data_IF_183678198225
#
_entry.id   IF_183678198225
#
_cell.length_a   1.000
_cell.length_b   1.000
_cell.length_c   1.000
_cell.angle_alpha   90.00
_cell.angle_beta   90.00
_cell.angle_gamma   90.00
#
_symmetry.space_group_name_H-M   'P 1'
#
loop_
_entity.id
_entity.type
_entity.pdbx_description
1 polymer ?
#
# COMPACT_ATOMS: atom_id res chain seq x y z
N UNK A 1 0.98 26.98 29.65
CA UNK A 1 1.55 25.35 29.62
C UNK A 1 1.28 25.22 28.68
N UNK A 2 2.72 24.92 27.80
CA UNK A 2 2.40 23.87 26.52
C UNK A 2 2.81 22.72 27.19
N UNK A 3 1.32 21.29 26.67
CA UNK A 3 1.91 20.12 26.51
C UNK A 3 3.07 19.60 26.24
N UNK A 4 3.78 18.92 26.60
CA UNK A 4 5.04 18.10 26.12
C UNK A 4 4.57 17.15 25.85
N UNK A 5 4.36 16.29 25.28
CA UNK A 5 3.95 15.59 24.59
C UNK A 5 5.32 14.98 23.43
N UNK A 6 6.24 14.16 24.96
CA UNK A 6 7.34 13.47 24.22
C UNK A 6 6.80 12.20 24.70
N UNK A 7 6.08 11.70 23.94
CA UNK A 7 5.11 10.45 23.96
C UNK A 7 6.32 9.51 22.78
N UNK A 8 7.28 8.85 23.43
CA UNK A 8 8.06 7.77 22.47
C UNK A 8 7.11 7.14 21.52
N UNK A 9 7.84 6.95 20.28
CA UNK A 9 6.49 6.57 19.24
C UNK A 9 6.08 5.05 19.79
N UNK A 10 5.09 4.83 19.33
CA UNK A 10 4.73 3.48 19.59
C UNK A 10 5.44 2.34 18.50
N UNK A 11 6.56 1.83 18.94
CA UNK A 11 7.16 0.44 18.37
C UNK A 11 6.77 -1.19 18.60
N UNK A 12 6.71 -1.29 17.26
CA UNK A 12 6.40 -2.84 17.16
C UNK A 12 7.73 -3.65 16.36
N UNK A 13 7.99 -4.34 17.19
CA UNK A 13 9.23 -5.10 16.69
C UNK A 13 9.74 -6.42 16.80
N UNK A 14 10.07 -6.95 16.28
CA UNK A 14 10.00 -8.79 16.37
C UNK A 14 9.20 -9.30 15.16
N UNK A 15 8.88 -10.33 15.82
CA UNK A 15 8.03 -11.70 14.49
C UNK A 15 6.43 -11.10 14.12
N UNK A 16 6.05 -10.85 13.50
CA UNK A 16 4.68 -10.95 14.01
C UNK A 16 3.78 -11.79 12.79
N UNK A 17 3.10 -12.29 13.81
CA UNK A 17 2.08 -13.71 12.37
C UNK A 17 0.84 -13.03 11.95
N UNK A 18 -0.20 -12.92 11.22
CA UNK A 18 -1.02 -12.04 11.28
C UNK A 18 -2.01 -13.76 10.13
N UNK A 19 -2.36 -14.98 10.82
CA UNK A 19 -3.13 -15.79 10.17
C UNK A 19 -4.43 -15.39 10.06
N UNK A 20 -5.15 -16.80 9.52
CA UNK A 20 -6.36 -17.06 9.22
C UNK A 20 -7.14 -15.89 9.14
N UNK A 21 -7.20 -14.63 8.14
CA UNK A 21 -7.94 -13.62 8.28
C UNK A 21 -7.95 -12.38 8.88
N UNK A 22 -7.15 -12.79 10.36
CA UNK A 22 -6.56 -11.75 11.45
C UNK A 22 -6.51 -10.75 10.58
N UNK A 23 -6.54 -9.04 11.00
CA UNK A 23 -5.93 -7.90 10.81
C UNK A 23 -4.85 -7.11 11.65
N UNK A 24 -3.80 -6.68 11.62
CA UNK A 24 -2.71 -5.54 11.61
C UNK A 24 -3.43 -4.25 10.78
N UNK A 25 -4.08 -3.76 11.77
CA UNK A 25 -3.83 -2.48 11.80
C UNK A 25 -2.61 -1.45 12.14
N UNK A 26 -1.93 -1.00 11.08
CA UNK A 26 -0.55 0.16 11.36
C UNK A 26 -1.01 1.63 11.37
N UNK A 27 -0.86 2.20 12.39
CA UNK A 27 -1.35 3.41 12.65
C UNK A 27 -0.41 4.45 11.88
N UNK A 28 -0.33 5.80 11.85
CA UNK A 28 0.67 6.84 10.99
C UNK A 28 1.57 7.31 12.77
N UNK A 29 2.77 7.03 12.40
CA UNK A 29 3.74 7.39 13.26
C UNK A 29 4.08 6.08 13.96
N UNK A 30 3.82 4.79 13.84
CA UNK A 30 4.46 3.61 14.43
C UNK A 30 5.39 3.27 13.55
N UNK A 31 6.67 3.18 14.66
CA UNK A 31 7.76 2.37 14.36
C UNK A 31 7.78 1.05 14.24
N UNK A 32 7.68 0.37 12.87
CA UNK A 32 7.81 -0.82 12.21
C UNK A 32 8.74 -1.24 11.98
N UNK A 33 10.20 -0.50 12.29
CA UNK A 33 11.26 -0.75 11.20
C UNK A 33 11.98 -2.15 11.49
N UNK A 34 11.84 -2.29 12.40
CA UNK A 34 12.04 -3.83 12.98
C UNK A 34 11.50 -4.89 13.22
N UNK A 35 10.11 -4.71 12.44
CA UNK A 35 9.24 -5.71 12.27
C UNK A 35 9.12 -6.73 11.26
N UNK A 36 9.29 -7.63 11.50
CA UNK A 36 9.54 -9.27 10.34
C UNK A 36 7.37 -9.52 10.10
N UNK A 37 7.15 -9.02 9.16
CA UNK A 37 5.71 -9.27 9.15
C UNK A 37 5.34 -10.50 8.06
N UNK A 38 4.81 -11.61 8.98
CA UNK A 38 3.90 -12.58 7.97
C UNK A 38 2.23 -13.01 8.11
N UNK A 39 1.72 -12.22 6.75
CA UNK A 39 0.60 -12.54 6.63
C UNK A 39 0.37 -13.91 6.06
N UNK A 40 -0.55 -14.63 6.72
CA UNK A 40 -1.14 -16.23 6.36
C UNK A 40 -2.21 -16.39 6.21
N UNK A 41 -2.44 -17.06 5.20
CA UNK A 41 -4.05 -18.04 4.98
C UNK A 41 -5.19 -16.75 4.87
N UNK A 42 -5.09 -15.49 3.70
CA UNK A 42 -5.48 -14.33 3.58
C UNK A 42 -5.67 -13.39 4.81
N UNK A 43 -5.04 -13.28 5.93
CA UNK A 43 -4.20 -12.38 7.28
C UNK A 43 -3.89 -11.07 6.28
N UNK A 44 -4.42 -9.99 6.75
CA UNK A 44 -4.61 -8.66 6.42
C UNK A 44 -3.57 -7.57 7.07
N UNK A 45 -3.08 -6.76 6.41
CA UNK A 45 -1.78 -5.83 6.59
C UNK A 45 -2.94 -4.21 6.51
N UNK A 46 -3.18 -3.78 7.14
CA UNK A 46 -3.73 -2.04 6.69
C UNK A 46 -2.73 -1.45 7.53
N UNK A 47 -2.55 0.14 6.20
CA UNK A 47 -1.77 1.01 6.81
C UNK A 47 -2.88 2.28 6.92
N UNK A 48 -2.88 2.83 8.32
CA UNK A 48 -4.00 3.88 8.32
C UNK A 48 -3.36 5.08 8.39
N UNK A 49 -3.17 5.67 7.43
CA UNK A 49 -2.65 6.99 7.70
C UNK A 49 -4.03 7.91 8.26
N UNK A 50 -3.42 9.44 8.45
CA UNK A 50 -4.75 10.20 8.75
C UNK A 50 -3.91 11.77 8.21
N UNK A 51 -4.70 12.90 8.85
CA UNK A 51 -4.39 13.75 7.70
C UNK A 51 -3.05 14.45 8.77
N UNK A 52 -2.18 14.08 9.38
CA UNK A 52 -0.73 14.03 9.98
C UNK A 52 0.10 13.87 8.90
N UNK A 53 -0.10 13.50 7.86
CA UNK A 53 1.11 13.32 6.72
C UNK A 53 0.45 13.67 5.62
N UNK A 54 -0.95 14.25 5.77
CA UNK A 54 -1.28 14.62 4.42
C UNK A 54 -0.76 16.34 3.80
N UNK A 55 -0.26 16.18 2.37
CA UNK A 55 0.77 17.23 1.63
C UNK A 55 0.90 16.60 0.37
N UNK A 56 1.89 16.86 -0.69
CA UNK A 56 2.54 16.53 -1.72
C UNK A 56 3.36 15.38 -1.67
N UNK A 57 3.72 15.03 -0.45
CA UNK A 57 4.41 13.52 -0.41
C UNK A 57 3.25 12.40 0.26
N UNK A 58 3.66 10.91 0.13
CA UNK A 58 3.21 9.78 0.56
C UNK A 58 3.49 9.81 2.09
N UNK A 59 2.68 9.29 3.03
CA UNK A 59 2.84 8.94 4.36
C UNK A 59 3.53 7.96 4.19
N UNK A 60 4.88 7.49 5.01
CA UNK A 60 5.52 6.52 5.29
C UNK A 60 5.56 5.69 6.33
N UNK A 61 5.46 4.07 5.88
CA UNK A 61 5.57 2.95 5.95
C UNK A 61 6.73 2.25 6.11
N UNK A 62 7.48 1.52 6.98
CA UNK A 62 8.42 0.63 6.97
C UNK A 62 8.24 -0.43 8.18
N UNK A 63 8.38 -1.54 7.05
CA UNK A 63 8.84 -2.91 7.57
C UNK A 63 10.38 -3.48 7.49
N UNK A 64 10.50 -4.51 8.02
CA UNK A 64 11.73 -5.37 7.92
C UNK A 64 12.30 -6.41 6.77
N UNK A 65 11.16 -6.84 7.45
CA UNK A 65 10.72 -8.09 6.04
C UNK A 65 9.30 -8.05 6.18
N UNK A 66 8.55 -8.50 4.70
CA UNK A 66 7.52 -8.90 4.82
C UNK A 66 7.14 -10.76 3.96
N UNK A 67 6.85 -11.60 4.68
CA UNK A 67 6.28 -12.50 3.91
C UNK A 67 4.50 -12.52 3.64
N UNK A 68 4.38 -12.79 2.53
CA UNK A 68 2.58 -13.63 2.40
C UNK A 68 2.67 -14.79 2.01
N UNK A 69 1.54 -15.18 2.39
CA UNK A 69 1.23 -16.51 2.22
C UNK A 69 -0.11 -16.65 1.79
N UNK A 70 -0.75 -16.04 0.97
CA UNK A 70 -1.95 -15.88 0.65
C UNK A 70 -2.02 -14.60 1.31
N UNK A 71 -1.34 -13.52 2.52
CA UNK A 71 -2.02 -12.50 2.84
C UNK A 71 -2.39 -11.75 1.59
N UNK A 72 -2.98 -10.76 2.65
CA UNK A 72 -3.54 -9.41 1.79
C UNK A 72 -2.36 -7.82 2.31
N UNK A 73 -2.49 -7.27 1.20
CA UNK A 73 -2.08 -5.39 2.28
C UNK A 73 -2.65 -4.54 1.52
N UNK A 74 -3.27 -4.00 2.28
CA UNK A 74 -3.96 -2.77 1.47
C UNK A 74 -3.15 -1.28 2.05
N UNK A 75 -2.47 -0.91 1.20
CA UNK A 75 -1.90 0.31 1.61
C UNK A 75 -2.72 1.65 1.60
N UNK A 76 -3.65 1.53 1.08
CA UNK A 76 -4.51 2.26 1.68
C UNK A 76 -6.18 2.00 1.67
N UNK A 77 -6.79 2.84 2.45
CA UNK A 77 -8.21 2.87 2.65
C UNK A 77 -9.19 3.41 1.36
N UNK A 78 -10.21 2.44 1.06
CA UNK A 78 -10.41 3.12 -0.10
C UNK A 78 -11.42 4.30 -0.01
N UNK A 79 -11.08 4.77 -1.20
CA UNK A 79 -12.01 6.00 -1.46
C UNK A 79 -12.12 6.90 -0.13
N UNK A 80 -11.94 7.38 0.91
CA UNK A 80 -12.42 8.36 1.84
C UNK A 80 -11.37 9.31 2.35
N UNK A 81 -10.06 8.73 2.42
CA UNK A 81 -8.61 9.34 2.64
C UNK A 81 -8.76 10.64 1.82
N UNK A 82 -9.26 12.07 1.52
CA UNK A 82 -8.48 13.12 1.57
C UNK A 82 -7.33 13.63 0.64
N UNK A 83 -6.94 12.82 -0.69
CA UNK A 83 -6.03 12.31 -1.34
C UNK A 83 -4.81 12.34 -0.38
N UNK A 84 -4.87 11.24 0.47
CA UNK A 84 -3.78 10.53 1.14
C UNK A 84 -3.09 9.83 0.46
N UNK A 85 -2.19 9.28 0.11
CA UNK A 85 -1.15 8.01 -0.28
C UNK A 85 -0.29 7.55 0.71
N UNK A 86 -0.27 6.37 0.21
CA UNK A 86 1.10 5.68 1.68
C UNK A 86 2.28 5.00 0.78
N UNK A 87 3.26 5.30 1.33
CA UNK A 87 4.74 4.41 0.33
C UNK A 87 4.96 3.22 1.93
N UNK A 88 4.64 2.04 1.38
CA UNK A 88 5.09 0.90 2.01
C UNK A 88 6.53 0.79 1.49
N UNK A 89 7.48 0.96 2.83
CA UNK A 89 8.96 0.37 2.61
C UNK A 89 9.64 -0.97 3.32
N UNK A 90 9.73 -2.21 2.42
CA UNK A 90 10.32 -3.10 3.13
C UNK A 90 12.34 -3.76 2.58
N UNK A 91 12.44 -3.91 3.31
CA UNK A 91 14.08 -4.45 2.98
C UNK A 91 13.70 -5.84 1.96
N UNK A 92 13.19 -6.81 2.69
CA UNK A 92 12.47 -8.27 1.33
C UNK A 92 11.17 -8.19 1.53
N UNK A 93 11.04 -8.86 0.34
CA UNK A 93 9.66 -9.67 -0.09
C UNK A 93 9.87 -10.66 -0.63
N UNK A 94 8.79 -11.66 0.67
CA UNK A 94 8.51 -12.81 -0.46
C UNK A 94 7.21 -13.57 -0.24
N UNK A 95 7.33 -14.95 -1.17
CA UNK A 95 5.88 -15.01 -0.89
C UNK A 95 4.62 -15.34 -1.98
N UNK A 96 3.73 -15.75 -1.96
CA UNK A 96 2.37 -14.92 -2.65
C UNK A 96 1.65 -14.33 -1.97
N UNK A 97 0.97 -13.58 -2.29
CA UNK A 97 -0.41 -12.46 -1.73
C UNK A 97 -0.45 -11.28 -2.79
N UNK A 98 -1.35 -10.14 -2.56
CA UNK A 98 -2.23 -9.30 -3.17
C UNK A 98 -1.82 -7.96 -2.33
N UNK A 99 -1.34 -7.23 -3.22
CA UNK A 99 -1.69 -5.91 -2.83
C UNK A 99 -2.50 -4.90 -3.11
N UNK A 100 -2.74 -4.26 -2.73
CA UNK A 100 -4.24 -3.10 -2.51
C UNK A 100 -4.05 -1.47 -2.75
N UNK A 101 -3.69 -0.58 -3.58
CA UNK A 101 -3.32 0.38 -4.11
C UNK A 101 -4.10 0.93 -4.64
N UNK A 102 -4.11 2.37 -4.31
CA UNK A 102 -5.48 3.68 -5.02
C UNK A 102 -4.28 4.34 -5.49
N UNK A 103 -4.53 5.41 -6.85
CA UNK A 103 -4.31 6.21 -7.35
C UNK A 103 -4.93 6.94 -7.48
N UNK A 104 -4.21 8.27 -8.05
CA UNK A 104 -4.72 9.21 -8.59
C UNK A 104 -3.62 9.32 -9.84
N UNK A 105 -3.84 8.67 -10.92
CA UNK A 105 -2.93 9.01 -12.22
C UNK A 105 -2.87 10.53 -12.89
N UNK A 106 -4.42 11.36 -12.66
CA UNK A 106 -4.58 12.38 -13.48
C UNK A 106 -3.37 13.47 -12.37
N UNK A 107 -3.21 13.12 -11.05
CA UNK A 107 -2.63 13.73 -10.34
C UNK A 107 -1.08 13.29 -9.75
N UNK A 108 -0.70 12.65 -10.80
CA UNK A 108 0.70 11.86 -10.64
C UNK A 108 0.79 11.83 -9.30
N UNK A 109 -0.14 11.26 -8.32
CA UNK A 109 -0.32 10.44 -7.01
C UNK A 109 -0.60 9.10 -7.26
N UNK A 110 -0.57 8.19 -5.95
CA UNK A 110 -0.54 7.25 -5.73
C UNK A 110 0.12 6.29 -4.24
N UNK A 111 -0.34 5.14 -4.11
CA UNK A 111 0.22 4.13 -3.11
C UNK A 111 1.52 3.86 -3.74
N UNK A 112 2.44 3.40 -3.05
CA UNK A 112 3.87 2.94 -3.59
C UNK A 112 4.41 1.88 -2.45
N UNK A 113 4.94 0.17 -3.34
CA UNK A 113 5.33 -0.40 -2.90
C UNK A 113 7.08 0.07 -3.02
N UNK A 114 7.52 -0.25 -1.83
CA UNK A 114 9.47 -0.21 -2.40
C UNK A 114 9.78 -1.11 -1.82
N UNK A 115 10.67 -1.95 -2.79
CA UNK A 115 11.44 -3.22 -1.66
C UNK A 115 13.16 -2.95 -1.84
N UNK A 116 13.64 -2.41 -0.69
CA UNK A 116 15.18 -2.41 -1.17
C UNK A 116 15.88 -3.08 -1.45
N UNK A 117 15.31 -4.37 -1.26
CA UNK A 117 16.85 -5.51 -1.58
C UNK A 117 16.16 -6.50 -2.80
N UNK A 118 15.40 -7.41 -2.22
CA UNK A 118 15.35 -8.36 -3.25
C UNK A 118 13.37 -9.08 -2.83
N UNK A 119 13.09 -8.90 -4.09
CA UNK A 119 11.61 -8.90 -3.98
C UNK A 119 11.68 -10.80 -4.95
N UNK A 120 11.02 -11.79 -4.16
CA UNK A 120 11.15 -12.93 -4.47
C UNK A 120 9.85 -13.88 -5.00
N UNK A 121 8.91 -14.10 -5.17
CA UNK A 121 7.31 -14.64 -5.15
C UNK A 121 6.24 -14.04 -6.52
N UNK A 122 5.38 -14.50 -6.29
CA UNK A 122 4.01 -13.98 -6.56
C UNK A 122 3.40 -13.10 -6.49
N UNK A 123 2.73 -12.12 -7.07
CA UNK A 123 2.55 -11.03 -6.30
C UNK A 123 1.54 -10.59 -7.22
N UNK A 124 0.08 -10.57 -7.07
CA UNK A 124 -1.30 -9.35 -7.45
C UNK A 124 -1.26 -7.78 -7.21
N UNK A 125 -0.99 -7.31 -7.83
CA UNK A 125 -1.47 -6.15 -7.62
C UNK A 125 -2.76 -5.15 -7.95
N UNK A 126 -3.47 -5.05 -7.22
CA UNK A 126 -4.79 -4.45 -7.16
C UNK A 126 -4.72 -3.09 -7.45
N UNK A 127 -5.20 -2.33 -8.41
CA UNK A 127 -5.49 -0.95 -8.59
C UNK A 127 -6.67 0.11 -8.45
N UNK A 128 -6.77 0.76 -7.98
CA UNK A 128 -7.90 1.44 -7.50
C UNK A 128 -8.09 3.33 -7.93
N UNK A 129 -8.03 3.44 -9.31
CA UNK A 129 -8.00 4.51 -9.76
C UNK A 129 -8.85 5.82 -9.19
N UNK A 130 -8.84 6.94 -8.85
CA UNK A 130 -9.66 8.22 -9.15
C UNK A 130 -10.72 7.83 -10.23
N UNK A 131 -10.13 7.66 -11.46
CA UNK A 131 -10.98 7.52 -12.69
C UNK A 131 -10.84 8.87 -13.56
N UNK A 132 -10.31 9.72 -12.99
CA UNK A 132 -9.80 11.27 -13.37
C UNK A 132 -8.71 10.42 -14.85
N UNK A 133 -9.40 11.64 -16.00
CA UNK A 133 -8.20 10.97 -17.08
C UNK A 133 -6.78 12.14 -17.01
N UNK A 134 -5.66 11.38 -16.89
CA UNK A 134 -4.84 12.10 -17.17
C UNK A 134 -4.67 13.04 -18.05
N UNK A 135 -3.92 13.92 -18.04
CA UNK A 135 -3.44 15.18 -19.51
C UNK A 135 -2.33 15.16 -19.65
N UNK A 136 -1.36 14.07 -19.39
CA UNK A 136 -0.22 13.68 -20.10
C UNK A 136 -0.10 12.39 -19.85
N UNK A 137 1.12 11.68 -20.82
CA UNK A 137 1.57 10.19 -20.53
C UNK A 137 2.28 9.74 -19.91
N UNK A 138 3.30 11.14 -18.93
CA UNK A 138 4.03 10.88 -18.10
C UNK A 138 3.83 9.68 -16.76
N UNK A 139 4.82 8.39 -17.02
CA UNK A 139 4.55 7.54 -16.32
C UNK A 139 4.41 7.66 -14.60
N UNK A 140 3.63 6.58 -13.76
CA UNK A 140 3.77 6.65 -12.44
C UNK A 140 4.46 5.05 -12.36
N UNK A 141 5.56 5.42 -11.34
CA UNK A 141 5.87 4.00 -10.41
C UNK A 141 4.88 4.05 -9.04
N UNK A 142 4.35 2.40 -9.19
CA UNK A 142 3.51 1.93 -7.82
C UNK A 142 4.71 0.73 -7.56
N UNK A 143 5.19 0.62 -8.06
CA UNK A 143 6.14 -0.43 -7.37
C UNK A 143 7.63 -0.55 -7.72
N UNK A 144 8.75 -0.29 -6.95
CA UNK A 144 9.98 -0.37 -6.56
C UNK A 144 10.52 -1.16 -5.96
N UNK A 145 11.76 -2.24 -6.86
CA UNK A 145 12.68 -3.21 -6.34
C UNK A 145 13.64 -3.33 -6.36
N UNK A 146 14.89 -3.09 -5.48
CA UNK A 146 16.36 -3.19 -5.82
C UNK A 146 17.12 -4.67 -6.43
N UNK A 147 15.87 -5.28 -6.64
CA UNK A 147 16.27 -6.70 -7.15
C UNK A 147 15.57 -8.00 -7.12
N UNK A 148 16.10 -8.96 -6.90
CA UNK A 148 14.80 -10.72 -7.14
C UNK A 148 14.66 -10.81 -8.76
N UNK A 149 13.93 -12.41 -7.91
CA UNK A 149 12.48 -12.58 -9.08
C UNK A 149 11.66 -12.72 -8.76
N UNK A 150 10.79 -11.62 -9.14
CA UNK A 150 9.72 -10.76 -8.68
C UNK A 150 8.76 -11.30 -9.93
N UNK A 151 7.62 -12.10 -9.71
CA UNK A 151 6.40 -11.89 -11.08
C UNK A 151 5.28 -11.24 -10.48
N UNK A 152 4.93 -10.12 -10.88
CA UNK A 152 3.62 -9.59 -10.75
C UNK A 152 2.75 -9.31 -11.74
N UNK A 153 1.41 -9.61 -11.17
CA UNK A 153 0.04 -9.43 -11.99
C UNK A 153 -0.18 -8.39 -11.59
N UNK A 154 -0.98 -7.30 -12.73
CA UNK A 154 -2.04 -6.70 -12.50
C UNK A 154 -3.25 -6.86 -12.53
N UNK A 155 -4.13 -6.60 -11.47
CA UNK A 155 -5.76 -6.77 -11.42
C UNK A 155 -6.72 -5.62 -11.87
N UNK A 156 -6.88 -4.50 -12.42
CA UNK A 156 -7.84 -3.49 -12.76
C UNK A 156 -9.26 -4.48 -11.86
N UNK A 157 -9.83 -3.92 -10.99
CA UNK A 157 -10.98 -4.27 -10.37
C UNK A 157 -12.00 -3.75 -11.45
N UNK A 158 -12.81 -4.81 -12.14
CA UNK A 158 -13.77 -4.03 -13.17
C UNK A 158 -14.22 -2.91 -12.86
N UNK A 159 -14.10 -2.03 -13.69
CA UNK A 159 -14.75 -0.38 -13.86
C UNK A 159 -16.11 -1.22 -14.49
N UNK A 160 -17.03 -0.80 -14.18
CA UNK A 160 -18.57 -1.13 -14.62
C UNK A 160 -18.76 0.11 -15.64
N UNK A 161 -18.57 -0.23 -16.82
CA UNK A 161 -18.63 0.72 -17.49
C UNK A 161 -20.19 1.11 -17.41
N UNK A 162 -20.68 1.93 -17.11
CA UNK A 162 -22.31 2.28 -17.60
C UNK A 162 -21.95 3.07 -18.67
N UNK A 163 -22.11 2.40 -20.20
CA UNK A 163 -22.36 3.24 -20.97
C UNK A 163 -23.66 4.14 -21.11
N UNK A 164 -23.40 5.16 -21.12
CA UNK A 164 -24.63 6.50 -20.68
C UNK A 164 -25.47 6.14 -22.58
N UNK A 165 -26.63 6.41 -23.00
CA UNK A 165 -27.03 6.35 -23.86
C UNK A 165 -26.94 7.45 -24.95
N UNK A 166 -25.81 7.02 -25.90
CA UNK A 166 -24.95 8.13 -26.95
C UNK A 166 -26.32 8.54 -28.00
N UNK A 167 -26.77 10.09 -27.67
CA UNK A 167 -27.57 10.91 -28.25
C UNK A 167 -26.81 11.26 -29.59
N UNK A 168 -27.21 10.51 -30.70
CA UNK A 168 -27.16 11.54 -32.43
C UNK A 168 -28.13 12.33 -32.25
N UNK A 169 -27.86 13.68 -31.90
CA UNK A 169 -28.31 14.64 -33.11
C UNK A 169 -27.36 14.90 -34.65
#
# INVERSE_FOLDING_TARGET
MTPRDNVTPVKLEGAIRIPDSATLTIGNGVDTTLADLTAASRGNVWLNSNNSCAGTSNCEYRVNSLLLNDGDVYLSAPATTNGIYNTLTTSELFGSGNFYLHTNVAGSRGDQLVVNNNATGNFKIFVQDTGVSPQSDDAMTLVKTGGGMLRLRWEIPAVSLILGPMSMS
#
